data_IF_481002873951
#
_entry.id   IF_481002873951
#
_cell.length_a   1.000
_cell.length_b   1.000
_cell.length_c   1.000
_cell.angle_alpha   90.00
_cell.angle_beta   90.00
_cell.angle_gamma   90.00
#
_symmetry.space_group_name_H-M   'P 1'
#
loop_
_entity.id
_entity.type
_entity.pdbx_description
1 polymer ?
#
# COMPACT_ATOMS: atom_id res chain seq x y z
N UNK A 1 28.77 38.07 -21.97
CA UNK A 1 27.93 37.66 -20.87
C UNK A 1 28.87 36.52 -20.48
N UNK A 2 29.75 36.67 -19.35
CA UNK A 2 30.70 35.75 -18.49
C UNK A 2 29.80 34.59 -18.29
N UNK A 3 29.97 33.69 -18.19
CA UNK A 3 29.17 32.35 -17.26
C UNK A 3 29.75 32.78 -16.35
N UNK A 4 28.57 32.59 -15.03
CA UNK A 4 28.53 32.76 -13.88
C UNK A 4 29.19 31.60 -13.25
N UNK A 5 29.76 31.03 -11.94
CA UNK A 5 30.49 30.19 -11.58
C UNK A 5 29.84 29.20 -11.67
N UNK A 6 30.41 27.91 -12.60
CA UNK A 6 29.24 26.60 -12.92
C UNK A 6 29.79 25.90 -12.12
N UNK A 7 28.35 25.20 -11.43
CA UNK A 7 28.34 24.70 -10.08
C UNK A 7 28.54 23.31 -10.59
N UNK A 8 29.81 22.42 -10.16
CA UNK A 8 30.20 20.58 -10.50
C UNK A 8 29.10 20.00 -10.95
N UNK A 9 29.17 19.25 -11.89
CA UNK A 9 27.73 18.43 -11.53
C UNK A 9 27.38 17.58 -10.59
N UNK A 10 26.68 17.16 -10.24
CA UNK A 10 26.03 16.10 -9.34
C UNK A 10 26.68 14.97 -9.61
N UNK A 11 27.15 13.82 -8.24
CA UNK A 11 26.92 12.58 -8.79
C UNK A 11 25.72 11.70 -9.15
N UNK A 12 24.46 12.21 -8.50
CA UNK A 12 23.42 11.53 -9.20
C UNK A 12 22.41 12.95 -8.51
N UNK A 13 21.41 12.32 -9.65
CA UNK A 13 20.18 13.16 -9.69
C UNK A 13 19.15 12.02 -9.99
N UNK A 14 18.20 12.56 -8.66
CA UNK A 14 16.91 11.33 -8.87
C UNK A 14 16.23 12.45 -9.56
N UNK A 15 14.75 12.05 -10.75
CA UNK A 15 13.60 12.18 -11.23
C UNK A 15 12.61 11.67 -10.54
N UNK A 16 11.68 12.13 -9.58
CA UNK A 16 10.45 11.71 -9.06
C UNK A 16 11.13 11.34 -7.36
N UNK A 17 10.39 11.65 -5.92
CA UNK A 17 10.67 11.44 -4.82
C UNK A 17 9.67 10.69 -4.23
N UNK A 18 9.18 9.37 -4.84
CA UNK A 18 8.54 8.50 -4.46
C UNK A 18 9.26 7.67 -3.46
N UNK A 19 8.88 6.72 -2.88
CA UNK A 19 9.56 6.04 -1.69
C UNK A 19 10.76 5.54 -2.02
N UNK A 20 10.61 4.97 -3.15
CA UNK A 20 11.95 4.33 -4.02
C UNK A 20 13.04 5.23 -3.86
N UNK A 21 13.00 6.02 -4.82
CA UNK A 21 13.90 7.71 -5.07
C UNK A 21 14.08 7.76 -3.47
N UNK A 22 13.35 8.02 -2.56
CA UNK A 22 13.42 8.52 -1.28
C UNK A 22 14.32 7.91 -0.10
N UNK A 23 14.41 6.65 -0.71
CA UNK A 23 15.24 5.16 0.30
C UNK A 23 16.15 5.74 -0.36
N UNK A 24 16.61 5.86 -1.73
CA UNK A 24 17.59 6.27 -2.58
C UNK A 24 18.48 7.29 -1.73
N UNK A 25 17.74 8.34 -1.58
CA UNK A 25 17.69 9.70 -1.07
C UNK A 25 18.35 9.70 0.38
N UNK A 26 17.54 8.82 1.35
CA UNK A 26 18.09 8.69 2.32
C UNK A 26 19.03 7.91 2.97
N UNK A 27 19.47 7.13 2.13
CA UNK A 27 20.84 6.23 2.19
C UNK A 27 21.95 7.20 1.25
N UNK A 28 21.96 7.64 0.63
CA UNK A 28 22.87 8.81 -0.10
C UNK A 28 23.28 9.69 0.82
N UNK A 29 22.25 10.21 1.74
CA UNK A 29 22.55 11.39 2.44
C UNK A 29 23.74 10.75 4.21
N UNK A 30 23.47 9.57 4.02
CA UNK A 30 24.69 8.66 4.87
C UNK A 30 26.29 8.56 4.04
N UNK A 31 26.31 8.83 2.64
CA UNK A 31 27.50 8.72 2.61
C UNK A 31 28.23 10.28 1.85
N UNK A 32 29.63 9.99 2.68
CA UNK A 32 30.27 11.28 2.92
C UNK A 32 30.82 11.79 1.57
N UNK A 33 31.01 12.78 0.80
CA UNK A 33 30.73 13.66 -0.11
C UNK A 33 30.34 12.96 -1.59
N UNK A 34 29.31 12.35 -1.17
CA UNK A 34 27.99 11.95 -1.83
C UNK A 34 27.19 13.26 -2.42
N UNK A 35 27.50 13.73 -3.84
CA UNK A 35 26.65 14.92 -4.18
C UNK A 35 25.53 14.70 -5.04
N UNK A 36 24.56 14.47 -3.87
CA UNK A 36 22.91 13.83 -4.65
C UNK A 36 21.77 15.27 -4.84
N UNK A 37 21.27 15.21 -5.61
CA UNK A 37 19.82 15.94 -5.41
C UNK A 37 18.66 14.72 -6.21
N UNK A 38 17.22 15.03 -5.73
CA UNK A 38 16.17 14.54 -6.34
C UNK A 38 15.00 15.66 -6.41
N UNK A 39 14.83 15.73 -7.28
CA UNK A 39 13.41 16.86 -7.79
C UNK A 39 12.13 15.82 -8.23
N UNK A 40 10.99 16.57 -7.44
CA UNK A 40 9.59 16.34 -7.51
C UNK A 40 8.88 16.98 -7.84
N UNK A 41 8.06 17.52 -9.14
CA UNK A 41 7.19 18.28 -9.20
C UNK A 41 6.29 18.07 -8.36
N UNK A 42 5.47 17.41 -7.74
CA UNK A 42 4.52 18.12 -6.88
C UNK A 42 5.48 18.75 -5.53
N UNK A 43 4.57 20.00 -4.97
CA UNK A 43 4.82 20.37 -4.39
C UNK A 43 4.86 20.47 -2.64
N UNK A 44 4.50 18.89 -2.24
CA UNK A 44 4.58 18.73 -1.01
C UNK A 44 4.45 16.85 -1.35
N UNK A 45 5.19 15.98 -0.36
CA UNK A 45 5.01 14.72 -1.03
C UNK A 45 3.11 14.31 0.05
N UNK A 46 3.00 13.52 -0.95
CA UNK A 46 1.69 12.41 -0.54
C UNK A 46 1.75 11.10 -1.44
N UNK A 47 1.86 10.39 -0.66
CA UNK A 47 1.97 8.75 -0.93
C UNK A 47 0.09 7.88 -1.70
N UNK A 48 -0.03 8.01 -2.89
CA UNK A 48 -1.51 7.77 -3.09
C UNK A 48 -2.43 8.26 -2.52
N UNK A 49 -3.05 9.34 -2.31
CA UNK A 49 -3.33 10.36 -1.76
C UNK A 49 -4.91 9.61 -1.34
N UNK A 50 -5.59 9.26 -2.86
CA UNK A 50 -6.93 9.07 -3.18
C UNK A 50 -7.32 7.62 -2.23
N UNK A 51 -6.27 6.76 -2.06
CA UNK A 51 -6.39 5.56 -1.60
C UNK A 51 -5.63 5.26 -0.06
N UNK A 52 -5.46 6.32 0.03
CA UNK A 52 -5.58 6.61 2.18
C UNK A 52 -6.94 6.46 2.90
N UNK A 53 -7.43 5.30 2.97
CA UNK A 53 -8.23 5.06 2.81
C UNK A 53 -8.19 4.42 4.87
N UNK A 54 -9.28 5.16 5.77
CA UNK A 54 -9.29 5.02 6.92
C UNK A 54 -9.41 3.47 7.23
N UNK A 55 -8.28 3.54 8.37
CA UNK A 55 -8.40 2.25 8.29
C UNK A 55 -6.98 0.78 7.67
N UNK A 56 -6.72 1.68 6.37
CA UNK A 56 -5.96 0.51 5.31
C UNK A 56 -4.30 0.69 5.93
N UNK A 57 -4.14 -0.34 5.90
CA UNK A 57 -2.57 -0.84 6.09
C UNK A 57 -1.73 -1.10 4.86
N UNK A 58 -0.15 -1.15 5.14
CA UNK A 58 0.47 -1.68 4.76
C UNK A 58 0.44 -3.37 4.51
N UNK A 59 0.96 -3.62 3.02
CA UNK A 59 1.27 -5.35 3.16
C UNK A 59 2.64 -5.55 3.32
N UNK A 60 2.99 -5.22 3.58
CA UNK A 60 4.60 -5.32 4.27
C UNK A 60 4.80 -5.10 5.41
N UNK A 61 5.88 -5.63 6.65
CA UNK A 61 6.31 -5.19 7.69
C UNK A 61 6.53 -3.90 7.78
N UNK A 62 6.77 -2.89 8.82
CA UNK A 62 7.37 -1.47 8.99
C UNK A 62 8.90 -1.73 8.86
N UNK A 63 9.28 -3.21 8.95
CA UNK A 63 10.67 -2.71 8.89
C UNK A 63 11.37 -2.79 7.27
N UNK A 64 9.93 -3.01 6.45
CA UNK A 64 10.55 -2.36 4.92
C UNK A 64 10.11 -1.49 5.00
N UNK A 65 10.74 -0.11 5.64
CA UNK A 65 11.04 1.26 5.68
C UNK A 65 11.84 1.67 4.14
N UNK A 66 12.42 3.18 4.38
CA UNK A 66 12.84 3.30 3.79
C UNK A 66 14.72 2.57 3.58
N UNK A 67 14.93 2.25 4.52
CA UNK A 67 16.04 2.04 5.17
C UNK A 67 17.09 1.05 5.36
N UNK A 68 15.95 0.47 6.71
CA UNK A 68 16.19 -0.75 8.04
C UNK A 68 17.04 -1.98 7.13
N UNK A 69 15.76 -2.59 6.36
CA UNK A 69 16.78 -3.75 5.64
C UNK A 69 17.97 -3.56 5.17
N UNK A 70 18.66 -2.19 4.90
CA UNK A 70 20.01 -1.83 3.92
C UNK A 70 21.06 -1.76 5.22
N UNK A 71 20.48 -0.38 6.24
CA UNK A 71 21.01 0.34 6.78
C UNK A 71 20.37 0.36 8.43
N UNK A 72 20.32 -0.65 9.37
CA UNK A 72 19.46 -0.19 10.39
C UNK A 72 19.89 0.88 11.57
N UNK A 73 20.86 1.41 11.35
CA UNK A 73 21.51 2.53 12.10
C UNK A 73 20.88 3.99 11.15
N UNK A 74 20.61 3.78 10.35
CA UNK A 74 20.18 4.97 9.32
C UNK A 74 19.52 6.29 10.29
N UNK A 75 19.69 7.96 10.51
CA UNK A 75 18.68 8.29 11.39
C UNK A 75 16.93 8.48 10.20
N UNK A 76 16.99 7.63 9.32
CA UNK A 76 15.57 7.82 8.43
C UNK A 76 14.87 6.84 8.65
N UNK A 77 15.47 5.47 9.73
CA UNK A 77 14.79 4.40 9.75
C UNK A 77 13.14 5.10 10.46
N UNK A 78 12.23 3.89 10.86
CA UNK A 78 10.72 4.49 11.03
C UNK A 78 10.96 4.37 12.25
N UNK A 79 11.59 3.41 12.87
CA UNK A 79 11.70 3.68 14.66
C UNK A 79 12.44 4.80 14.96
N UNK A 80 13.17 5.48 14.09
CA UNK A 80 14.06 6.86 14.61
C UNK A 80 12.82 8.00 14.33
N UNK A 81 11.72 7.81 13.30
CA UNK A 81 10.52 8.44 12.91
C UNK A 81 9.87 8.74 14.28
N UNK A 82 9.13 6.97 15.11
CA UNK A 82 8.76 7.04 15.65
C UNK A 82 9.51 7.80 17.28
N UNK A 83 10.72 7.48 17.49
CA UNK A 83 11.03 8.30 18.64
C UNK A 83 11.23 9.69 18.38
N UNK A 84 11.67 10.40 17.22
CA UNK A 84 11.59 11.86 17.17
C UNK A 84 10.52 12.18 17.40
N UNK A 85 9.10 11.14 16.85
CA UNK A 85 7.55 11.79 17.58
C UNK A 85 7.22 11.64 18.20
N UNK A 86 7.91 11.28 19.77
CA UNK A 86 7.42 10.48 21.34
C UNK A 86 6.50 9.34 21.39
N UNK A 87 6.55 8.87 20.01
CA UNK A 87 5.54 7.62 19.73
C UNK A 87 6.33 6.39 19.88
N UNK A 88 7.35 6.46 19.98
CA UNK A 88 8.16 4.40 20.19
C UNK A 88 7.30 3.95 21.22
N UNK A 89 7.27 4.55 22.72
CA UNK A 89 6.68 3.21 23.49
C UNK A 89 5.57 3.16 23.00
N UNK A 90 4.05 4.04 22.31
CA UNK A 90 2.87 3.89 22.31
C UNK A 90 2.94 2.53 21.33
N UNK A 91 3.84 2.75 20.44
CA UNK A 91 3.93 1.76 19.20
C UNK A 91 4.82 0.49 19.83
N UNK A 92 5.42 0.59 20.14
CA UNK A 92 6.57 -0.57 20.76
C UNK A 92 5.24 -1.54 21.45
N UNK A 93 4.13 -0.92 22.19
CA UNK A 93 2.98 -1.83 23.17
C UNK A 93 2.10 -2.13 22.32
N UNK A 94 2.12 -1.49 20.84
CA UNK A 94 0.63 -2.03 20.06
C UNK A 94 0.95 -3.59 19.12
N UNK A 95 2.30 -3.50 19.04
CA UNK A 95 2.85 -4.81 19.03
C UNK A 95 2.31 -5.08 17.19
N UNK A 96 2.11 -3.87 16.63
CA UNK A 96 1.55 -4.43 14.95
C UNK A 96 2.65 -4.14 14.23
N UNK A 97 2.71 -5.08 13.38
CA UNK A 97 4.24 -5.27 12.43
C UNK A 97 3.43 -4.59 10.90
N UNK A 98 2.28 -4.25 10.60
CA UNK A 98 1.36 -3.69 9.65
C UNK A 98 0.85 -2.61 9.86
N UNK A 99 1.48 -1.67 9.58
CA UNK A 99 1.36 -0.14 10.00
C UNK A 99 -0.23 0.06 9.08
N UNK A 100 -0.29 1.10 9.62
CA UNK A 100 -1.56 2.38 8.55
C UNK A 100 -0.71 3.11 7.73
N UNK A 101 -1.29 3.18 6.58
CA UNK A 101 -0.71 3.58 5.38
C UNK A 101 -0.34 5.49 5.61
N UNK A 102 -1.26 5.53 6.37
CA UNK A 102 -1.59 6.98 6.45
C UNK A 102 -0.13 7.70 7.78
N UNK A 103 0.49 6.57 8.48
CA UNK A 103 1.33 6.73 9.08
C UNK A 103 2.74 6.58 8.50
N UNK A 104 2.53 5.42 7.98
CA UNK A 104 3.66 5.85 6.58
C UNK A 104 3.90 6.68 5.46
N UNK A 105 2.63 7.54 4.95
CA UNK A 105 2.40 8.60 4.32
C UNK A 105 3.13 9.78 5.57
N UNK A 106 2.88 10.02 6.54
CA UNK A 106 3.30 10.90 7.78
C UNK A 106 5.24 10.60 7.69
N UNK A 107 5.60 9.32 7.92
CA UNK A 107 6.75 9.19 7.79
C UNK A 107 7.47 9.51 6.91
N UNK A 108 7.63 8.96 5.57
CA UNK A 108 7.33 9.33 3.98
C UNK A 108 7.70 10.98 3.96
N UNK A 109 6.79 11.90 4.26
CA UNK A 109 6.65 13.46 4.47
C UNK A 109 7.64 13.94 5.80
N UNK A 110 7.90 13.02 6.35
CA UNK A 110 8.95 13.45 7.13
C UNK A 110 10.61 13.33 6.61
N UNK A 111 10.93 12.41 6.35
CA UNK A 111 11.59 12.14 5.62
C UNK A 111 12.24 12.97 4.21
N UNK A 112 11.24 13.65 3.41
CA UNK A 112 11.09 14.16 2.16
C UNK A 112 11.54 15.35 2.64
N UNK A 113 10.63 16.02 3.91
CA UNK A 113 10.87 17.54 4.36
C UNK A 113 12.74 17.71 4.83
N UNK A 114 12.76 17.02 5.50
CA UNK A 114 14.11 16.86 6.38
C UNK A 114 15.30 17.03 5.70
N UNK A 115 15.19 15.76 4.76
CA UNK A 115 16.80 15.62 3.72
C UNK A 115 16.75 16.47 3.03
N UNK A 116 17.70 17.43 3.29
CA UNK A 116 18.12 18.53 2.07
C UNK A 116 18.26 18.36 0.46
N UNK A 117 18.61 17.20 -0.20
CA UNK A 117 18.58 16.73 -1.14
C UNK A 117 17.44 16.34 -1.98
N UNK A 118 16.53 16.61 -1.13
CA UNK A 118 14.90 16.30 -1.61
C UNK A 118 14.37 17.70 -1.75
N UNK A 119 13.96 18.00 -3.46
CA UNK A 119 13.49 19.03 -3.77
C UNK A 119 12.06 19.27 -4.66
N UNK A 120 10.92 19.92 -3.80
CA UNK A 120 9.90 19.89 -4.06
C UNK A 120 9.39 21.07 -5.19
N UNK A 121 8.50 20.57 -6.11
CA UNK A 121 8.07 21.74 -6.98
C UNK A 121 9.15 21.66 -8.18
N UNK A 122 9.85 20.77 -8.18
CA UNK A 122 10.82 20.68 -9.35
C UNK A 122 10.62 19.72 -10.28
N UNK A 123 9.58 20.33 -11.46
CA UNK A 123 9.75 19.52 -12.80
C UNK A 123 10.46 19.59 -13.54
N UNK A 124 11.50 18.39 -13.66
CA UNK A 124 12.18 17.77 -15.16
C UNK A 124 11.15 17.52 -16.33
N UNK A 125 12.03 18.44 -17.22
CA UNK A 125 11.10 18.58 -18.43
C UNK A 125 11.77 18.10 -19.83
N UNK A 126 12.63 17.94 -19.49
CA UNK A 126 14.09 17.52 -20.51
C UNK A 126 15.27 16.81 -19.75
N UNK A 127 15.81 15.67 -20.36
CA UNK A 127 17.52 15.16 -20.08
C UNK A 127 18.11 15.04 -21.29
N UNK A 128 19.31 15.59 -21.52
CA UNK A 128 20.12 15.39 -22.98
C UNK A 128 21.86 14.77 -22.15
N UNK A 129 22.14 14.70 -23.08
CA UNK A 129 23.75 13.97 -22.93
C UNK A 129 24.11 15.18 -23.32
N UNK A 130 25.06 15.84 -22.36
CA UNK A 130 26.18 16.86 -22.75
C UNK A 130 27.81 15.93 -22.54
N UNK A 131 28.31 15.62 -24.11
CA UNK A 131 29.86 15.49 -24.47
C UNK A 131 30.96 16.48 -23.69
N UNK A 132 30.74 17.93 -23.90
CA UNK A 132 31.74 18.65 -23.49
C UNK A 132 31.67 18.43 -21.82
N UNK A 133 30.46 18.42 -20.90
CA UNK A 133 30.75 18.17 -19.23
C UNK A 133 30.81 17.02 -18.95
N UNK A 134 30.29 15.86 -20.19
CA UNK A 134 30.22 14.32 -19.87
C UNK A 134 29.49 14.00 -18.64
N UNK A 135 28.39 14.76 -18.65
CA UNK A 135 27.38 14.19 -17.74
C UNK A 135 26.03 14.89 -18.34
N UNK A 136 25.07 14.36 -17.90
CA UNK A 136 23.65 14.74 -18.60
C UNK A 136 23.17 16.00 -18.01
N UNK A 137 23.10 16.77 -18.88
CA UNK A 137 22.24 17.85 -19.18
C UNK A 137 20.54 17.85 -19.02
N UNK A 138 20.17 18.63 -17.39
CA UNK A 138 18.89 18.15 -17.01
C UNK A 138 17.91 19.87 -16.95
N UNK A 139 17.33 19.95 -17.71
CA UNK A 139 15.95 20.65 -17.62
C UNK A 139 14.87 20.60 -16.38
N UNK A 140 14.72 21.97 -16.03
CA UNK A 140 14.05 21.81 -14.69
C UNK A 140 13.14 23.07 -14.71
N UNK A 141 11.93 22.92 -14.20
CA UNK A 141 10.74 24.16 -14.66
C UNK A 141 10.60 23.99 -12.66
N UNK A 142 10.85 25.15 -12.13
CA UNK A 142 10.04 25.02 -10.74
C UNK A 142 9.22 25.40 -10.54
N UNK A 143 8.30 25.33 -9.95
CA UNK A 143 7.08 25.21 -9.30
C UNK A 143 5.81 25.95 -8.53
N UNK A 144 5.03 26.68 -8.53
CA UNK A 144 4.41 27.07 -6.97
C UNK A 144 3.65 26.07 -6.48
N UNK A 145 3.20 26.24 -5.47
CA UNK A 145 1.90 25.90 -4.65
C UNK A 145 0.37 25.87 -5.60
N UNK A 146 0.40 26.58 -6.59
CA UNK A 146 -1.07 26.19 -7.80
C UNK A 146 -0.51 26.60 -9.20
N UNK A 147 0.40 25.47 -9.14
CA UNK A 147 1.34 25.13 -10.30
C UNK A 147 1.72 26.18 -11.28
N UNK A 148 1.81 27.48 -10.70
CA UNK A 148 2.90 28.64 -11.70
C UNK A 148 4.01 28.72 -11.69
N UNK A 149 4.66 28.72 -13.05
CA UNK A 149 6.21 28.80 -13.18
C UNK A 149 6.95 29.90 -12.45
N UNK A 150 7.48 29.44 -11.65
CA UNK A 150 8.36 30.37 -10.61
C UNK A 150 9.46 30.65 -11.46
N UNK A 151 10.35 29.91 -12.15
CA UNK A 151 11.46 30.32 -13.18
C UNK A 151 12.17 28.27 -14.12
N UNK A 152 12.97 28.75 -14.65
CA UNK A 152 13.63 27.76 -15.25
C UNK A 152 15.12 27.26 -14.70
N UNK A 153 15.69 25.51 -14.61
CA UNK A 153 17.60 25.68 -13.83
C UNK A 153 17.40 24.67 -14.62
N UNK A 154 18.84 24.59 -14.71
CA UNK A 154 19.61 23.78 -15.70
C UNK A 154 21.01 23.08 -14.68
N UNK A 155 20.33 21.56 -14.57
CA UNK A 155 21.06 20.69 -13.08
C UNK A 155 22.29 19.86 -14.45
N UNK A 156 23.46 19.75 -13.92
CA UNK A 156 24.44 18.62 -14.93
C UNK A 156 24.54 17.43 -13.59
N UNK A 157 24.40 16.44 -13.50
CA UNK A 157 24.41 14.89 -13.47
C UNK A 157 25.19 13.96 -14.00
N UNK A 158 26.36 13.53 -13.33
CA UNK A 158 26.73 12.10 -14.17
C UNK A 158 25.85 11.21 -14.06
N UNK A 159 25.01 10.63 -13.01
CA UNK A 159 24.05 9.28 -13.30
C UNK A 159 22.74 10.37 -12.95
N UNK A 160 21.84 9.01 -13.36
CA UNK A 160 20.38 9.49 -12.95
C UNK A 160 19.60 8.56 -12.45
N UNK A 161 18.81 8.43 -11.89
CA UNK A 161 17.55 7.73 -11.09
C UNK A 161 16.27 8.06 -11.44
N UNK A 162 15.85 7.17 -12.42
CA UNK A 162 14.40 7.72 -12.77
C UNK A 162 13.22 6.62 -11.86
N UNK A 163 12.96 7.52 -11.18
CA UNK A 163 11.97 7.31 -10.23
C UNK A 163 10.24 7.73 -9.95
N UNK A 164 10.23 7.79 -11.43
CA UNK A 164 8.48 8.99 -11.34
C UNK A 164 7.13 8.12 -11.44
N UNK A 165 7.50 7.00 -10.59
CA UNK A 165 6.27 6.40 -10.18
C UNK A 165 6.02 5.67 -11.95
N UNK A 166 4.41 5.34 -11.38
CA UNK A 166 3.53 4.88 -12.58
C UNK A 166 1.71 5.92 -12.64
N UNK A 167 1.44 5.92 -14.27
CA UNK A 167 -0.22 6.98 -14.22
C UNK A 167 -0.49 5.70 -13.65
N UNK A 168 -2.05 6.09 -13.76
CA UNK A 168 -3.31 5.68 -13.98
C UNK A 168 -3.33 4.72 -15.06
N UNK A 169 -4.38 3.50 -14.84
CA UNK A 169 -4.58 2.86 -16.29
C UNK A 169 -5.74 2.70 -16.61
N UNK A 170 -6.14 3.15 -17.18
CA UNK A 170 -7.58 2.71 -18.19
C UNK A 170 -7.69 1.74 -19.12
N UNK A 171 -8.22 0.50 -19.10
CA UNK A 171 -8.44 -0.52 -19.96
C UNK A 171 -9.31 0.37 -21.09
N UNK A 172 -8.28 0.10 -22.71
CA UNK A 172 -8.90 0.37 -24.04
C UNK A 172 -10.49 0.38 -23.68
N UNK A 173 -10.84 -0.50 -23.73
CA UNK A 173 -12.87 -0.73 -24.35
C UNK A 173 -13.44 0.08 -23.07
N UNK A 174 -12.83 0.70 -21.73
CA UNK A 174 -13.59 1.41 -20.61
C UNK A 174 -13.04 3.25 -21.05
N UNK A 175 -12.08 3.49 -21.89
CA UNK A 175 -11.95 5.11 -22.20
C UNK A 175 -12.42 5.49 -22.79
N UNK A 176 -13.82 5.08 -23.94
CA UNK A 176 -14.81 6.08 -23.90
C UNK A 176 -15.33 6.68 -22.86
N UNK A 177 -15.79 5.41 -22.36
CA UNK A 177 -16.77 5.64 -21.42
C UNK A 177 -16.45 6.60 -19.95
N UNK A 178 -15.14 6.53 -19.89
CA UNK A 178 -14.13 7.27 -18.81
C UNK A 178 -13.82 9.08 -19.23
N UNK A 179 -14.27 9.21 -20.47
CA UNK A 179 -13.89 9.95 -21.34
C UNK A 179 -15.71 11.01 -21.03
N UNK A 180 -17.05 10.31 -21.15
CA UNK A 180 -18.09 10.99 -21.16
C UNK A 180 -18.33 11.38 -19.65
N UNK A 181 -18.71 13.00 -19.16
CA UNK A 181 -18.97 13.44 -18.33
C UNK A 181 -20.34 13.53 -17.52
N UNK A 182 -20.89 11.89 -18.06
CA UNK A 182 -22.15 11.94 -17.56
C UNK A 182 -22.19 10.80 -16.93
N UNK A 183 -21.95 9.32 -16.99
CA UNK A 183 -21.30 8.60 -15.97
C UNK A 183 -19.99 8.90 -15.04
N UNK A 184 -20.01 8.58 -13.97
CA UNK A 184 -19.13 9.49 -13.06
C UNK A 184 -18.23 8.28 -12.75
N UNK A 185 -16.70 7.93 -14.27
CA UNK A 185 -16.43 6.95 -13.64
C UNK A 185 -14.75 7.76 -13.74
N UNK A 186 -14.28 6.82 -12.72
CA UNK A 186 -12.61 7.45 -12.09
C UNK A 186 -12.05 6.24 -12.05
N UNK A 187 -10.86 6.55 -12.15
CA UNK A 187 -9.53 5.64 -11.20
C UNK A 187 -9.54 5.43 -10.44
N UNK A 188 -9.28 4.24 -9.11
CA UNK A 188 -9.21 3.91 -7.62
C UNK A 188 -7.84 5.57 -7.33
N UNK A 189 -7.19 5.64 -7.73
CA UNK A 189 -6.31 6.77 -7.42
C UNK A 189 -7.32 8.34 -6.97
N UNK A 190 -8.25 8.66 -7.49
CA UNK A 190 -9.08 9.44 -7.28
C UNK A 190 -10.18 9.24 -6.65
N UNK A 191 -10.84 7.95 -5.88
CA UNK A 191 -11.39 7.58 -4.97
C UNK A 191 -11.84 8.20 -3.71
N UNK A 192 -11.14 8.77 -2.91
CA UNK A 192 -11.71 9.46 -2.05
C UNK A 192 -11.83 11.12 -2.02
N UNK A 193 -11.43 11.69 -3.47
CA UNK A 193 -11.70 12.95 -3.87
C UNK A 193 -13.37 12.91 -3.85
N UNK A 194 -13.51 11.72 -4.67
CA UNK A 194 -15.29 11.56 -5.30
C UNK A 194 -15.84 10.41 -4.57
N UNK A 195 -15.63 9.98 -3.13
CA UNK A 195 -16.51 9.17 -2.33
C UNK A 195 -17.77 9.73 -1.86
N UNK A 196 -17.74 11.25 -1.54
CA UNK A 196 -19.19 11.34 -1.26
C UNK A 196 -20.32 11.26 -2.57
N UNK A 197 -19.88 11.66 -3.67
CA UNK A 197 -20.45 11.37 -5.00
C UNK A 197 -21.06 9.67 -4.94
N UNK A 198 -19.83 8.62 -5.14
CA UNK A 198 -20.14 7.51 -4.68
C UNK A 198 -20.99 6.99 -4.41
N UNK A 199 -21.34 7.41 -2.70
CA UNK A 199 -21.59 6.80 -1.66
C UNK A 199 -23.56 6.79 -2.02
N UNK A 200 -23.52 8.61 -2.89
CA UNK A 200 -25.16 9.34 -2.98
C UNK A 200 -25.39 8.56 -4.43
N UNK A 201 -24.71 7.66 -5.05
CA UNK A 201 -24.95 7.00 -6.50
C UNK A 201 -25.92 5.64 -6.37
N UNK A 202 -27.17 5.18 -6.65
CA UNK A 202 -28.04 4.62 -6.65
C UNK A 202 -26.77 2.70 -6.92
N UNK A 203 -26.11 2.56 -7.82
CA UNK A 203 -25.05 1.81 -8.06
C UNK A 203 -24.32 1.94 -8.29
N UNK A 204 -23.02 1.34 -7.80
CA UNK A 204 -21.46 1.57 -7.89
C UNK A 204 -21.48 0.09 -8.67
N UNK A 205 -20.34 -0.02 -9.62
CA UNK A 205 -19.36 -0.74 -9.75
C UNK A 205 -17.85 -0.79 -9.62
N UNK A 206 -17.42 -1.20 -9.04
CA UNK A 206 -15.57 -1.58 -8.78
C UNK A 206 -15.46 -2.51 -9.92
N UNK A 207 -14.22 -2.01 -10.67
CA UNK A 207 -13.55 -3.15 -11.49
C UNK A 207 -12.10 -3.02 -10.74
N UNK A 208 -11.48 -4.34 -11.21
CA UNK A 208 -10.33 -5.15 -10.39
C UNK A 208 -10.32 -5.62 -9.36
N UNK A 209 -9.23 -6.74 -9.64
CA UNK A 209 -9.23 -7.85 -8.66
C UNK A 209 -8.02 -7.30 -7.54
N UNK A 210 -7.51 -6.52 -7.54
CA UNK A 210 -6.08 -6.07 -6.89
C UNK A 210 -6.95 -5.70 -5.26
N UNK A 211 -5.90 -5.35 -4.68
CA UNK A 211 -5.74 -4.52 -3.24
C UNK A 211 -6.25 -3.25 -3.20
N UNK A 212 -6.58 -2.14 -3.80
CA UNK A 212 -7.19 -1.19 -4.21
C UNK A 212 -8.61 -1.14 -4.34
N UNK A 213 -9.18 -2.35 -5.61
CA UNK A 213 -10.49 -2.75 -5.33
C UNK A 213 -10.91 -3.02 -4.36
N UNK A 214 -10.51 -4.35 -3.60
CA UNK A 214 -11.02 -4.97 -2.63
C UNK A 214 -11.25 -3.65 -1.73
N UNK A 215 -10.21 -2.50 -1.56
CA UNK A 215 -10.46 -1.60 -0.13
C UNK A 215 -11.48 -0.39 -0.66
N UNK A 216 -11.67 0.05 -1.60
CA UNK A 216 -12.69 0.52 -2.43
C UNK A 216 -14.07 -0.22 -1.97
N UNK A 217 -14.15 -1.30 -2.43
CA UNK A 217 -15.27 -2.18 -2.10
C UNK A 217 -15.77 -2.33 -0.88
N UNK A 218 -14.69 -2.63 -0.04
CA UNK A 218 -14.96 -2.50 1.61
C UNK A 218 -15.72 -1.34 2.34
N UNK A 219 -14.73 -0.38 2.16
CA UNK A 219 -14.97 1.11 2.56
C UNK A 219 -16.33 2.13 2.10
N UNK A 220 -16.67 1.56 0.41
CA UNK A 220 -18.12 1.99 -0.10
C UNK A 220 -19.52 0.76 1.07
N UNK A 221 -18.78 -0.93 0.83
CA UNK A 221 -19.67 -1.94 2.11
C UNK A 221 -19.92 -0.87 3.34
N UNK A 222 -19.22 -0.45 3.93
CA UNK A 222 -19.24 -0.41 5.31
C UNK A 222 -19.92 1.14 5.41
N UNK A 223 -19.68 2.34 4.23
CA UNK A 223 -19.99 3.63 4.78
C UNK A 223 -21.73 3.45 3.92
N UNK A 224 -22.25 2.61 3.23
CA UNK A 224 -23.69 2.85 2.41
C UNK A 224 -24.55 2.78 3.64
N UNK A 225 -25.28 3.24 3.50
CA UNK A 225 -26.76 2.52 4.21
C UNK A 225 -27.17 1.55 3.87
N UNK A 226 -27.72 0.54 5.19
CA UNK A 226 -28.48 -0.12 5.02
C UNK A 226 -30.18 -0.05 3.98
N UNK A 227 -30.09 -0.86 2.91
CA UNK A 227 -31.41 -0.21 1.85
C UNK A 227 -30.91 -0.03 0.02
N UNK A 228 -29.40 0.30 0.78
CA UNK A 228 -28.59 0.54 -0.72
C UNK A 228 -27.34 -0.33 -1.59
N UNK A 229 -27.97 -1.15 -1.22
CA UNK A 229 -27.27 -2.53 -1.52
C UNK A 229 -26.77 -2.92 -3.32
N UNK A 230 -27.08 -1.76 -4.06
CA UNK A 230 -26.39 -1.54 -5.58
C UNK A 230 -24.46 -1.72 -5.71
N UNK A 231 -24.04 -2.87 -4.62
CA UNK A 231 -22.55 -2.46 -5.18
C UNK A 231 -21.91 -3.52 -6.17
N UNK A 232 -21.29 -3.93 -7.27
CA UNK A 232 -20.94 -4.74 -7.68
C UNK A 232 -19.39 -4.62 -8.04
N UNK A 233 -19.34 -5.88 -7.85
CA UNK A 233 -17.25 -6.39 -7.67
C UNK A 233 -17.05 -6.71 -9.19
N UNK A 234 -16.71 -6.47 -10.13
CA UNK A 234 -15.90 -7.27 -11.27
C UNK A 234 -14.85 -7.16 -11.57
N UNK A 235 -14.15 -8.34 -12.28
CA UNK A 235 -12.69 -8.68 -11.81
C UNK A 235 -12.61 -9.83 -13.50
N UNK A 236 -10.95 -9.58 -14.07
CA UNK A 236 -10.61 -10.34 -14.69
C UNK A 236 -10.28 -11.48 -14.61
N UNK A 237 -9.74 -11.97 -12.92
CA UNK A 237 -9.25 -13.17 -12.43
C UNK A 237 -10.62 -14.11 -11.91
N UNK A 238 -10.47 -15.53 -12.45
CA UNK A 238 -11.50 -16.53 -12.17
C UNK A 238 -12.04 -16.06 -10.16
N UNK A 239 -11.10 -15.80 -9.69
CA UNK A 239 -11.62 -15.46 -7.97
C UNK A 239 -11.05 -14.28 -7.85
N UNK A 240 -11.41 -13.75 -6.61
CA UNK A 240 -10.51 -12.79 -5.46
C UNK A 240 -9.91 -13.63 -4.45
N UNK A 241 -8.32 -13.79 -5.12
CA UNK A 241 -7.48 -14.77 -4.62
C UNK A 241 -6.58 -14.08 -3.76
N UNK A 242 -6.50 -14.67 -2.40
CA UNK A 242 -5.48 -13.83 -1.45
C UNK A 242 -4.43 -13.82 -2.19
N UNK A 243 -3.59 -12.54 -1.60
CA UNK A 243 -2.06 -12.46 -1.84
C UNK A 243 -1.08 -13.76 -1.03
N UNK A 244 -0.14 -14.01 -2.01
CA UNK A 244 0.41 -15.21 -1.52
C UNK A 244 1.38 -14.53 -0.11
N UNK A 245 1.32 -15.35 0.92
CA UNK A 245 2.21 -14.65 1.93
C UNK A 245 2.29 -15.98 3.55
N UNK A 246 2.87 -16.94 2.59
CA UNK A 246 3.25 -18.08 3.14
C UNK A 246 4.88 -17.44 3.25
N UNK A 247 5.13 -18.18 4.41
CA UNK A 247 7.22 -17.93 4.68
C UNK A 247 7.50 -17.97 3.20
N UNK A 248 7.57 -19.31 2.87
CA UNK A 248 8.32 -20.53 1.68
C UNK A 248 7.99 -18.96 0.46
N UNK A 249 7.02 -18.71 0.19
CA UNK A 249 6.37 -18.22 -0.99
C UNK A 249 7.06 -16.38 -0.69
N UNK A 250 7.23 -15.98 0.51
CA UNK A 250 7.95 -14.62 0.62
C UNK A 250 9.29 -14.67 0.20
N UNK A 251 9.77 -16.15 0.29
CA UNK A 251 11.64 -16.01 -0.33
C UNK A 251 11.51 -15.53 -1.67
N UNK A 252 10.62 -15.19 -2.52
CA UNK A 252 11.30 -14.99 -3.98
C UNK A 252 10.64 -13.24 -3.94
N UNK A 253 10.91 -12.59 -2.27
CA UNK A 253 10.98 -11.30 -2.17
C UNK A 253 12.39 -10.37 -1.40
N UNK A 254 13.21 -11.60 -1.79
CA UNK A 254 14.58 -11.34 -1.24
C UNK A 254 15.87 -10.97 -2.25
N UNK A 255 16.80 -11.00 -1.59
CA UNK A 255 18.01 -10.27 -2.59
C UNK A 255 18.26 -11.63 -3.67
N UNK A 256 18.51 -12.49 -3.25
CA UNK A 256 18.60 -13.80 -3.37
C UNK A 256 17.83 -14.17 -4.87
N UNK A 257 16.56 -14.11 -4.55
CA UNK A 257 15.31 -14.43 -5.94
C UNK A 257 15.98 -13.59 -6.69
N UNK A 258 16.11 -12.25 -6.40
CA UNK A 258 16.28 -11.32 -7.53
C UNK A 258 17.20 -11.52 -8.29
N UNK A 259 18.19 -11.93 -7.56
CA UNK A 259 19.40 -12.52 -8.20
C UNK A 259 19.09 -13.74 -8.92
N UNK A 260 18.68 -14.89 -8.99
CA UNK A 260 18.39 -16.17 -9.65
C UNK A 260 17.48 -15.71 -10.95
N UNK A 261 16.30 -14.55 -10.34
CA UNK A 261 15.41 -14.45 -11.42
C UNK A 261 16.05 -14.00 -12.35
N UNK A 262 17.28 -12.64 -12.29
CA UNK A 262 17.89 -11.24 -13.28
C UNK A 262 19.10 -12.23 -14.00
N UNK A 263 19.15 -13.73 -13.33
CA UNK A 263 19.77 -14.95 -13.88
C UNK A 263 19.49 -15.65 -15.48
N UNK A 264 17.92 -15.46 -15.41
CA UNK A 264 17.15 -16.40 -16.05
C UNK A 264 17.42 -15.97 -17.76
N UNK A 265 17.57 -16.60 -18.51
CA UNK A 265 17.30 -16.32 -19.96
C UNK A 265 15.95 -15.41 -20.09
N UNK A 266 15.91 -14.65 -21.20
CA UNK A 266 14.86 -13.53 -21.23
C UNK A 266 13.54 -14.23 -21.17
N UNK A 267 13.16 -15.38 -22.12
CA UNK A 267 11.86 -16.16 -22.31
C UNK A 267 11.64 -17.01 -21.27
N UNK A 268 12.42 -16.90 -20.48
CA UNK A 268 11.91 -17.99 -19.24
C UNK A 268 11.10 -16.77 -18.03
N UNK A 269 11.83 -15.74 -18.00
CA UNK A 269 11.46 -14.49 -17.37
C UNK A 269 10.09 -14.42 -18.24
N UNK A 270 10.02 -13.78 -19.02
CA UNK A 270 8.56 -13.57 -20.02
C UNK A 270 7.42 -14.35 -19.38
N UNK A 271 7.89 -15.75 -19.43
CA UNK A 271 6.81 -16.90 -19.38
C UNK A 271 6.47 -16.95 -18.01
N UNK A 272 7.43 -16.91 -16.56
CA UNK A 272 7.34 -16.89 -15.06
C UNK A 272 6.80 -15.77 -14.73
N UNK A 273 6.94 -14.78 -14.78
CA UNK A 273 6.49 -13.41 -14.32
C UNK A 273 4.62 -13.47 -14.26
N UNK A 274 4.03 -13.49 -15.43
CA UNK A 274 2.53 -13.73 -15.72
C UNK A 274 2.17 -14.62 -14.79
N UNK A 275 2.45 -15.91 -14.88
CA UNK A 275 2.51 -16.82 -13.92
C UNK A 275 2.62 -16.78 -12.55
N UNK A 276 3.24 -15.56 -11.18
CA UNK A 276 3.53 -15.18 -10.82
C UNK A 276 2.64 -13.97 -9.79
N UNK A 277 1.42 -14.10 -10.63
CA UNK A 277 0.24 -12.86 -10.26
C UNK A 277 -0.13 -12.69 -8.64
N UNK A 278 0.08 -13.73 -7.79
CA UNK A 278 -0.44 -13.97 -6.60
C UNK A 278 0.38 -13.61 -5.93
N UNK A 279 1.48 -13.52 -5.97
CA UNK A 279 3.34 -12.72 -5.54
C UNK A 279 2.30 -11.20 -5.28
N UNK A 280 2.17 -10.35 -6.67
CA UNK A 280 1.89 -9.14 -6.55
C UNK A 280 0.24 -8.22 -6.35
N UNK A 281 -0.59 -9.02 -7.15
CA UNK A 281 -1.86 -8.75 -7.63
C UNK A 281 -2.80 -9.32 -6.63
N UNK A 282 -2.67 -10.26 -5.57
CA UNK A 282 -3.70 -11.01 -4.91
C UNK A 282 -4.24 -9.45 -4.02
N UNK A 283 -5.29 -10.00 -2.98
CA UNK A 283 -6.07 -8.63 -2.65
C UNK A 283 -5.18 -9.17 -1.01
N UNK A 284 -4.61 -8.49 -0.21
CA UNK A 284 -4.48 -9.06 1.13
C UNK A 284 -5.30 -8.82 1.99
N UNK A 285 -5.92 -9.89 2.27
CA UNK A 285 -7.54 -10.02 3.53
C UNK A 285 -6.64 -10.03 4.82
N UNK A 286 -6.99 -9.20 5.30
CA UNK A 286 -6.52 -8.72 6.83
C UNK A 286 -7.80 -9.62 8.00
N UNK A 287 -7.41 -10.46 8.46
CA UNK A 287 -8.46 -11.33 9.32
C UNK A 287 -8.76 -10.18 10.33
N UNK A 288 -9.88 -9.52 10.68
CA UNK A 288 -9.81 -8.32 11.38
C UNK A 288 -10.45 -9.77 12.27
N UNK A 289 -9.29 -9.00 13.53
CA UNK A 289 -9.49 -9.91 14.94
C UNK A 289 -9.58 -11.20 15.30
N UNK A 290 -8.94 -12.49 15.39
CA UNK A 290 -9.19 -13.13 16.41
C UNK A 290 -9.03 -12.28 17.64
N UNK A 291 -10.60 -11.46 18.09
CA UNK A 291 -11.10 -12.03 19.49
C UNK A 291 -11.44 -13.09 19.83
N UNK A 292 -9.98 -13.88 20.16
CA UNK A 292 -10.74 -14.86 21.24
C UNK A 292 -11.19 -14.75 22.57
N UNK A 293 -12.49 -14.47 21.73
CA UNK A 293 -14.39 -14.54 22.96
C UNK A 293 -13.83 -15.85 23.00
N UNK A 294 -13.60 -16.67 23.88
CA UNK A 294 -13.95 -17.71 24.44
C UNK A 294 -15.44 -17.78 24.67
N UNK A 295 -16.30 -18.01 23.66
CA UNK A 295 -17.37 -18.62 23.84
C UNK A 295 -17.76 -19.51 25.40
N UNK A 296 -16.65 -19.30 26.49
CA UNK A 296 -17.60 -19.72 27.38
C UNK A 296 -18.87 -19.16 27.88
N UNK A 297 -19.95 -19.91 27.28
CA UNK A 297 -21.43 -20.25 27.14
C UNK A 297 -21.49 -20.16 29.09
N UNK A 298 -21.82 -18.77 29.92
CA UNK A 298 -22.74 -18.95 30.88
C UNK A 298 -23.02 -19.98 31.18
N UNK A 299 -22.94 -20.87 31.39
CA UNK A 299 -24.39 -22.56 32.46
C UNK A 299 -24.32 -21.75 34.10
N UNK A 300 -25.34 -20.89 34.18
CA UNK A 300 -26.18 -20.84 35.48
C UNK A 300 -25.36 -21.76 36.43
N UNK A 301 -24.83 -22.00 37.47
CA UNK A 301 -24.85 -22.82 38.67
C UNK A 301 -25.29 -21.83 39.51
N UNK A 302 -26.61 -21.82 39.70
CA UNK A 302 -27.08 -21.81 41.15
C UNK A 302 -26.91 -22.86 41.81
N UNK A 303 -25.99 -22.85 43.17
CA UNK A 303 -25.86 -24.19 44.08
C UNK A 303 -26.97 -23.84 45.04
N UNK A 304 -27.41 -25.21 45.19
CA UNK A 304 -28.22 -25.50 46.58
C UNK A 304 -29.97 -25.85 46.11
N UNK A 305 -30.41 -26.88 46.47
CA UNK A 305 -30.14 -27.56 47.94
C UNK A 305 -30.02 -28.99 47.84
N UNK A 306 -29.80 -29.64 49.45
CA UNK A 306 -30.24 -30.53 49.36
C UNK A 306 -30.66 -32.40 49.06
N UNK A 307 -29.71 -33.03 49.66
CA UNK A 307 -29.78 -34.59 49.68
C UNK A 307 -31.58 -34.81 49.92
N UNK A 308 -31.36 -36.46 49.10
CA UNK A 308 -32.78 -37.09 49.42
C UNK A 308 -32.32 -38.57 49.99
N UNK A 309 -33.44 -38.79 50.93
CA UNK A 309 -33.50 -40.40 51.51
C UNK A 309 -34.35 -41.20 50.44
N UNK A 310 -34.21 -42.51 50.98
CA UNK A 310 -35.44 -43.52 49.96
C UNK A 310 -36.37 -43.68 51.10
N UNK A 311 -37.22 -45.13 50.67
CA UNK A 311 -36.74 -45.72 49.70
C UNK A 311 -39.19 -46.08 49.40
N UNK A 312 -39.20 -46.90 48.98
CA UNK A 312 -40.36 -47.57 48.25
C UNK A 312 -40.36 -48.71 47.67
N UNK A 313 -40.93 -50.39 47.54
CA UNK A 313 -40.92 -51.19 47.31
C UNK A 313 -41.75 -51.41 46.54
N UNK A 314 -41.68 -52.24 45.01
CA UNK A 314 -42.31 -53.15 44.33
C UNK A 314 -42.35 -53.16 43.03
N UNK A 315 -41.74 -54.26 42.45
CA UNK A 315 -42.00 -54.88 41.12
C UNK A 315 -43.45 -55.96 40.75
N UNK A 316 -43.72 -56.06 39.57
CA UNK A 316 -42.83 -56.53 38.35
C UNK A 316 -44.34 -56.61 37.01
N UNK A 317 -43.48 -56.07 35.87
CA UNK A 317 -43.56 -57.22 34.76
C UNK A 317 -44.75 -57.60 34.20
N UNK A 318 -44.89 -58.04 32.98
CA UNK A 318 -44.26 -57.56 31.61
C UNK A 318 -45.30 -57.98 30.92
N UNK A 319 -45.15 -57.97 29.21
CA UNK A 319 -45.65 -57.18 27.68
C UNK A 319 -45.79 -57.79 26.45
N UNK A 320 -46.22 -58.24 25.31
CA UNK A 320 -46.65 -56.86 24.63
C UNK A 320 -47.58 -57.72 23.62
N UNK A 321 -47.89 -56.61 22.54
CA UNK A 321 -48.51 -57.19 21.23
C UNK A 321 -48.54 -55.88 20.25
N UNK A 322 -47.64 -56.13 19.02
CA UNK A 322 -47.96 -55.73 17.66
C UNK A 322 -49.61 -55.59 16.96
N UNK A 323 -48.73 -54.88 16.33
CA UNK A 323 -49.58 -54.84 14.66
C UNK A 323 -50.07 -53.74 13.80
N UNK A 324 -50.57 -53.55 12.83
CA UNK A 324 -51.27 -52.77 12.32
C UNK A 324 -51.39 -51.04 11.88
N UNK A 325 -51.02 -50.35 11.13
CA UNK A 325 -51.23 -49.98 9.47
C UNK A 325 -52.35 -49.84 9.46
N UNK A 326 -52.51 -48.89 8.17
CA UNK A 326 -54.05 -48.09 7.81
C UNK A 326 -55.03 -47.28 8.60
N UNK A 327 -55.49 -45.76 8.29
CA UNK A 327 -55.70 -45.30 7.32
C UNK A 327 -54.76 -43.74 7.62
#
# INVERSE_FOLDING_TARGET
>A
MTPGPRNPPLDLLGVGAGPFNLSLAALADGVPGLRSAFHEQRTAFHWHPGLLIEGATLQVPFLADLVSLVEPTSPWCYLNYLKTRRRLFPFYFAERFHIHRSEFDNYLRWVSTELPSTHFGHRVDAIAWDAGEGAFAVDSTRLGPDGETLGSGLTHARNLALGVGTAPYVPEPLRDLAADPVPLVLHSADYLAQRDRLLAARHVTVVGSGQSGAEVLLDLLRLRPEGAEGLTWLARTPAFAPMEYSKIGLEQFTPDYTRYFHGLPQATRDRLLPSQWQLYKGSAGTPSGTSTTSCTGAASAATGPTSPSPPASRSPAPPPRTGAASN
#
